data_IF_013784275180
#
_entry.id   IF_013784275180
#
_cell.length_a   1.000
_cell.length_b   1.000
_cell.length_c   1.000
_cell.angle_alpha   90.00
_cell.angle_beta   90.00
_cell.angle_gamma   90.00
#
_symmetry.space_group_name_H-M   'P 1'
#
loop_
_entity.id
_entity.type
_entity.pdbx_description
1 polymer ?
#
# COMPACT_ATOMS: atom_id res chain seq x y z
N UNK A 1 -18.94 -31.39 -34.43
CA UNK A 1 -18.60 -29.95 -35.27
C UNK A 1 -17.37 -29.02 -33.97
N UNK A 2 -16.62 -29.07 -34.76
CA UNK A 2 -15.11 -27.83 -34.11
C UNK A 2 -15.30 -26.48 -34.65
N UNK A 3 -15.27 -25.56 -34.10
CA UNK A 3 -15.53 -23.86 -34.65
C UNK A 3 -13.93 -23.75 -34.27
N UNK A 4 -13.59 -23.56 -35.85
CA UNK A 4 -12.89 -23.07 -36.24
C UNK A 4 -12.11 -21.58 -35.73
N UNK A 5 -11.34 -21.65 -34.62
CA UNK A 5 -10.66 -20.52 -34.33
C UNK A 5 -9.79 -19.57 -35.57
N UNK A 6 -10.25 -18.53 -35.92
CA UNK A 6 -9.64 -17.67 -37.06
C UNK A 6 -8.28 -17.25 -36.67
N UNK A 7 -7.10 -17.03 -36.83
CA UNK A 7 -5.86 -16.85 -36.08
C UNK A 7 -5.94 -15.10 -36.84
N UNK A 8 -6.00 -14.24 -35.46
CA UNK A 8 -5.96 -13.12 -35.70
C UNK A 8 -4.34 -12.34 -36.08
N UNK A 9 -4.92 -11.82 -37.45
CA UNK A 9 -3.17 -11.89 -38.32
C UNK A 9 -2.81 -10.69 -37.43
N UNK A 10 -1.05 -11.16 -37.17
CA UNK A 10 -0.38 -9.57 -36.17
C UNK A 10 -0.29 -8.27 -37.25
N UNK A 11 -0.53 -7.30 -36.96
CA UNK A 11 -0.16 -5.96 -37.18
C UNK A 11 1.15 -6.05 -37.93
N UNK A 12 1.29 -5.74 -38.99
CA UNK A 12 2.56 -5.86 -40.14
C UNK A 12 3.70 -5.11 -39.42
N UNK A 13 4.47 -5.39 -38.80
CA UNK A 13 6.14 -4.46 -38.48
C UNK A 13 6.67 -4.40 -37.05
N UNK A 14 5.16 -4.72 -36.25
CA UNK A 14 5.20 -5.08 -34.86
C UNK A 14 5.29 -6.78 -34.28
N UNK A 15 7.08 -7.35 -34.06
CA UNK A 15 7.01 -8.30 -33.28
C UNK A 15 6.34 -8.34 -32.43
N UNK A 16 5.82 -9.76 -31.53
CA UNK A 16 5.04 -9.45 -30.27
C UNK A 16 5.99 -9.81 -29.59
N UNK A 17 6.42 -9.14 -28.35
CA UNK A 17 7.57 -9.05 -27.40
C UNK A 17 6.34 -9.76 -26.19
N UNK A 18 6.49 -11.12 -26.57
CA UNK A 18 5.84 -12.01 -24.78
C UNK A 18 7.03 -11.16 -23.83
N UNK A 19 6.29 -10.60 -22.81
CA UNK A 19 6.37 -10.32 -21.97
C UNK A 19 6.62 -11.44 -21.21
N UNK A 20 8.24 -11.90 -20.14
CA UNK A 20 7.78 -12.78 -19.48
C UNK A 20 7.20 -12.69 -18.27
N UNK A 21 7.49 -13.84 -17.40
CA UNK A 21 6.69 -13.33 -16.57
C UNK A 21 7.14 -12.54 -15.18
N UNK A 22 8.67 -12.50 -14.98
CA UNK A 22 9.34 -11.64 -14.45
C UNK A 22 9.32 -10.17 -14.46
N UNK A 23 8.66 -10.42 -16.25
CA UNK A 23 8.56 -8.67 -16.44
C UNK A 23 7.24 -7.91 -15.98
N UNK A 24 6.35 -8.97 -15.44
CA UNK A 24 5.01 -8.27 -15.13
C UNK A 24 4.86 -8.35 -14.04
N UNK A 25 4.98 -7.16 -13.19
CA UNK A 25 4.56 -6.92 -11.11
C UNK A 25 3.30 -7.53 -10.82
N UNK A 26 3.21 -8.50 -10.58
CA UNK A 26 1.75 -9.11 -10.42
C UNK A 26 1.53 -9.00 -8.77
N UNK A 27 2.43 -8.22 -8.42
CA UNK A 27 1.99 -7.21 -7.05
C UNK A 27 1.05 -6.66 -6.69
N UNK A 28 0.77 -6.53 -5.35
CA UNK A 28 -0.68 -6.14 -5.42
C UNK A 28 -1.02 -5.13 -5.94
N UNK A 29 -2.05 -3.92 -6.58
CA UNK A 29 -2.10 -2.69 -7.35
C UNK A 29 -1.92 -2.17 -6.22
N UNK A 30 -0.95 -0.84 -6.51
CA UNK A 30 -1.77 0.41 -5.30
C UNK A 30 -2.87 0.78 -5.78
N UNK A 31 -4.13 1.11 -4.81
CA UNK A 31 -5.30 1.61 -4.80
C UNK A 31 -5.09 3.17 -4.77
N UNK A 32 -4.50 3.73 -4.75
CA UNK A 32 -4.55 5.35 -4.89
C UNK A 32 -2.69 5.69 -4.71
N UNK A 33 -2.91 7.39 -4.81
CA UNK A 33 -1.68 8.30 -5.01
C UNK A 33 -0.91 8.18 -3.61
N UNK A 34 0.31 8.30 -3.38
CA UNK A 34 0.80 8.34 -1.84
C UNK A 34 1.54 10.19 -1.76
N UNK A 35 1.09 10.64 -2.74
CA UNK A 35 1.97 12.12 -3.05
C UNK A 35 3.09 12.51 -2.24
N UNK A 36 3.28 13.51 -1.65
CA UNK A 36 4.56 13.92 -0.92
C UNK A 36 4.60 13.13 0.28
N UNK A 37 5.85 12.41 0.47
CA UNK A 37 5.92 11.00 1.21
C UNK A 37 6.49 12.38 2.76
N UNK A 38 6.10 12.36 3.88
CA UNK A 38 6.49 12.83 5.08
C UNK A 38 6.83 12.00 6.38
N UNK A 39 7.88 12.25 7.38
CA UNK A 39 7.70 11.57 8.13
C UNK A 39 8.36 12.33 9.35
N UNK A 40 7.58 12.08 10.74
CA UNK A 40 8.15 12.64 12.33
C UNK A 40 9.59 12.16 12.28
N UNK A 41 10.08 12.92 12.65
CA UNK A 41 11.23 12.52 13.20
C UNK A 41 11.41 11.85 14.17
N UNK A 42 10.69 11.37 15.58
CA UNK A 42 10.52 10.68 16.22
C UNK A 42 9.52 8.79 15.53
N UNK A 43 9.00 9.26 14.79
CA UNK A 43 8.30 7.76 13.60
C UNK A 43 9.67 7.08 13.60
N UNK A 44 10.58 8.22 12.53
CA UNK A 44 11.91 7.14 12.23
C UNK A 44 12.49 6.89 13.21
N UNK A 45 12.98 7.23 14.57
CA UNK A 45 13.20 6.61 15.70
C UNK A 45 12.68 5.68 15.81
N UNK A 46 11.70 5.79 16.18
CA UNK A 46 11.37 4.28 16.57
C UNK A 46 11.00 3.42 15.42
N UNK A 47 11.01 3.19 14.24
CA UNK A 47 11.03 2.45 13.21
C UNK A 47 12.58 1.91 12.93
N UNK A 48 13.65 2.39 13.05
CA UNK A 48 14.90 2.40 13.52
C UNK A 48 15.35 0.81 14.22
N UNK A 49 14.40 1.77 15.48
CA UNK A 49 14.59 0.88 16.80
C UNK A 49 14.31 -0.26 16.59
N UNK A 50 13.00 -0.66 16.14
CA UNK A 50 12.89 -1.76 15.85
C UNK A 50 13.06 -2.74 14.74
N UNK A 51 13.84 -2.06 14.07
CA UNK A 51 14.42 -2.36 12.34
C UNK A 51 13.19 -3.08 11.77
N UNK A 52 12.34 -1.63 11.61
CA UNK A 52 10.75 -1.89 10.31
C UNK A 52 11.83 -1.34 9.38
N UNK A 53 10.46 -1.05 8.10
CA UNK A 53 10.91 -0.84 7.18
C UNK A 53 10.01 0.08 6.81
N UNK A 54 10.18 1.35 6.55
CA UNK A 54 8.93 2.75 5.69
C UNK A 54 8.12 2.36 4.73
N UNK A 55 9.42 1.90 3.43
CA UNK A 55 9.13 1.46 2.74
C UNK A 55 7.71 0.60 3.00
N UNK A 56 8.07 -0.92 3.46
CA UNK A 56 7.15 -1.59 3.71
C UNK A 56 6.07 -1.26 4.23
N UNK A 57 6.04 -0.45 5.06
CA UNK A 57 4.68 0.16 5.75
C UNK A 57 3.87 0.73 4.51
N UNK A 58 4.66 1.96 3.76
CA UNK A 58 3.64 2.28 2.86
C UNK A 58 3.71 1.60 1.68
N UNK A 59 4.39 0.05 1.66
CA UNK A 59 3.20 -0.77 0.18
C UNK A 59 2.40 -0.92 0.72
N UNK A 60 2.28 -1.90 2.12
CA UNK A 60 1.00 -2.00 3.41
C UNK A 60 -0.04 -0.82 2.98
N UNK A 61 0.22 0.24 3.12
CA UNK A 61 -1.07 1.78 2.86
C UNK A 61 -1.34 1.20 1.96
N UNK A 62 -0.52 1.52 0.88
CA UNK A 62 -1.10 1.59 -0.63
C UNK A 62 -1.65 0.61 -1.18
N UNK A 63 -1.20 -0.69 -0.92
CA UNK A 63 -1.98 -2.04 -1.68
C UNK A 63 -3.16 -2.60 -0.55
N UNK A 64 -3.51 -1.81 0.44
CA UNK A 64 -5.02 -1.66 1.31
C UNK A 64 -4.58 -3.00 2.30
N UNK A 65 -3.27 -3.57 2.94
CA UNK A 65 -2.88 -4.49 4.07
C UNK A 65 -3.02 -3.68 5.19
N UNK A 66 -4.22 -3.66 5.56
CA UNK A 66 -4.90 -3.19 6.86
C UNK A 66 -5.35 -3.90 7.67
N UNK A 67 -4.70 -5.48 7.84
CA UNK A 67 -5.11 -6.46 8.79
C UNK A 67 -5.09 -5.95 9.96
N UNK A 68 -4.14 -5.42 10.79
CA UNK A 68 -4.25 -4.81 12.32
C UNK A 68 -5.18 -3.66 12.76
N UNK A 69 -6.13 -3.34 11.13
CA UNK A 69 -7.23 -2.09 11.70
C UNK A 69 -8.56 -2.90 12.07
N UNK A 70 -9.50 -2.29 13.18
CA UNK A 70 -10.60 -2.95 13.55
C UNK A 70 -11.52 -2.65 11.89
N UNK A 71 -12.34 -3.58 11.95
CA UNK A 71 -13.69 -3.81 10.44
C UNK A 71 -13.66 -1.93 10.40
N UNK A 72 -14.79 -1.57 11.27
CA UNK A 72 -14.87 -0.08 10.77
C UNK A 72 -13.89 0.94 9.97
N UNK A 73 -12.85 1.07 10.63
CA UNK A 73 -11.52 1.53 10.39
C UNK A 73 -11.20 1.33 8.84
N UNK A 74 -10.78 -0.43 8.66
CA UNK A 74 -10.73 -1.06 7.04
C UNK A 74 -11.83 -0.32 6.37
N UNK A 75 -13.03 -0.72 6.28
CA UNK A 75 -14.05 -0.29 5.52
C UNK A 75 -14.63 1.62 5.47
N UNK A 76 -13.71 2.46 6.21
CA UNK A 76 -13.77 4.13 6.00
C UNK A 76 -12.25 3.99 5.28
N UNK A 77 -11.47 3.52 4.92
CA UNK A 77 -10.32 3.18 4.41
C UNK A 77 -10.73 2.75 2.77
N UNK A 78 -11.45 1.32 2.93
CA UNK A 78 -12.36 1.15 1.48
C UNK A 78 -13.21 2.51 0.79
N UNK A 79 -13.93 3.24 1.29
CA UNK A 79 -15.07 4.31 1.08
C UNK A 79 -13.68 5.36 1.01
N UNK A 80 -12.92 5.87 1.54
CA UNK A 80 -11.60 6.34 1.24
C UNK A 80 -11.09 6.03 -0.04
N UNK A 81 -10.42 5.06 -0.88
CA UNK A 81 -10.19 4.69 -1.93
C UNK A 81 -11.19 4.88 -3.07
N UNK A 82 -12.59 4.18 -2.87
CA UNK A 82 -13.46 4.00 -3.80
C UNK A 82 -14.49 5.47 -4.05
N UNK A 83 -14.03 6.49 -3.04
CA UNK A 83 -14.95 7.54 -3.42
C UNK A 83 -13.90 8.73 -3.09
N UNK A 84 -12.98 8.97 -2.80
CA UNK A 84 -12.03 10.05 -2.59
C UNK A 84 -12.38 11.22 -1.94
N UNK A 85 -13.19 11.18 -1.13
CA UNK A 85 -13.78 12.36 -0.07
C UNK A 85 -13.26 12.55 0.95
N UNK A 86 -11.96 11.09 1.61
CA UNK A 86 -11.69 11.49 3.08
C UNK A 86 -10.40 10.85 2.97
N UNK A 87 -9.61 10.95 3.89
CA UNK A 87 -8.05 10.30 4.08
C UNK A 87 -8.16 8.93 4.04
N UNK A 88 -6.94 8.73 3.96
CA UNK A 88 -6.44 7.00 3.94
C UNK A 88 -5.81 6.65 5.32
N UNK A 89 -6.10 6.25 6.29
CA UNK A 89 -5.44 5.94 7.38
C UNK A 89 -4.93 4.43 7.63
N UNK A 90 -3.57 4.26 7.99
CA UNK A 90 -3.22 2.81 8.44
C UNK A 90 -2.61 3.00 10.24
N UNK A 91 -2.66 2.01 10.80
CA UNK A 91 -1.97 1.63 12.08
C UNK A 91 -1.32 0.32 12.22
N UNK A 92 -0.21 0.73 11.86
CA UNK A 92 0.85 -0.26 11.78
C UNK A 92 1.44 -0.91 13.19
N UNK A 93 1.55 -2.36 13.95
CA UNK A 93 2.28 -2.63 14.89
C UNK A 93 3.80 -3.35 14.55
N UNK A 94 4.58 -2.62 14.91
CA UNK A 94 5.75 -2.96 14.66
C UNK A 94 6.87 -3.37 15.75
N UNK A 95 6.06 -4.19 17.08
CA UNK A 95 6.87 -5.01 17.53
C UNK A 95 6.86 -6.23 17.29
N UNK A 96 8.16 -6.86 17.44
CA UNK A 96 8.76 -8.22 17.60
C UNK A 96 7.41 -9.30 17.28
N UNK A 97 6.95 -9.84 16.32
CA UNK A 97 5.82 -10.81 16.35
C UNK A 97 6.15 -12.01 17.59
N UNK A 98 6.99 -11.92 18.11
CA UNK A 98 7.44 -13.46 19.00
C UNK A 98 7.11 -12.76 20.50
N UNK A 99 7.01 -11.30 20.84
CA UNK A 99 7.82 -11.10 22.34
C UNK A 99 6.34 -10.63 22.73
N UNK A 100 5.92 -11.14 23.74
CA UNK A 100 4.44 -10.81 24.51
C UNK A 100 5.03 -9.17 25.04
N UNK A 101 4.11 -7.73 24.74
CA UNK A 101 4.37 -6.56 24.85
C UNK A 101 3.42 -5.55 24.58
N UNK A 102 3.43 -4.54 24.71
CA UNK A 102 2.74 -3.41 24.12
C UNK A 102 2.98 -3.36 23.07
N UNK A 103 1.86 -3.13 21.98
CA UNK A 103 2.12 -2.67 20.17
C UNK A 103 3.40 -1.37 20.67
N UNK A 104 3.71 -1.45 19.40
CA UNK A 104 4.57 -0.39 18.90
C UNK A 104 4.14 0.09 17.96
N UNK A 105 3.30 1.23 17.50
CA UNK A 105 2.11 1.59 16.45
C UNK A 105 3.25 3.17 15.74
N UNK A 106 3.16 2.29 14.82
CA UNK A 106 3.04 3.53 13.57
C UNK A 106 2.09 4.03 12.73
N UNK A 107 1.32 5.38 12.31
CA UNK A 107 0.47 5.96 11.77
C UNK A 107 1.09 6.06 10.49
N UNK A 108 0.49 5.52 9.57
CA UNK A 108 0.45 6.19 8.09
C UNK A 108 -0.58 6.60 7.72
N UNK A 109 -0.72 8.17 7.01
CA UNK A 109 -1.54 8.77 6.57
C UNK A 109 -1.57 9.99 5.59
N UNK A 110 -2.83 9.13 4.52
CA UNK A 110 -2.77 9.70 3.07
C UNK A 110 -3.91 10.87 3.37
N UNK A 111 -3.60 12.08 3.28
CA UNK A 111 -4.73 13.35 3.20
C UNK A 111 -5.53 13.01 2.14
N UNK A 112 -7.02 13.39 2.14
CA UNK A 112 -8.25 13.28 1.40
C UNK A 112 -8.14 13.22 -0.01
N UNK A 113 -7.06 14.81 -0.36
CA UNK A 113 -6.63 14.88 -1.70
C UNK A 113 -5.62 14.24 -2.28
N UNK A 114 -4.89 13.16 -1.81
CA UNK A 114 -3.82 12.40 -1.82
C UNK A 114 -2.70 13.30 -2.24
N UNK A 115 -2.78 14.82 -1.80
CA UNK A 115 -1.79 15.52 -1.97
C UNK A 115 -0.24 15.27 -0.87
N UNK A 116 0.08 14.30 0.50
CA UNK A 116 0.69 14.29 1.35
C UNK A 116 0.54 12.36 1.87
N UNK A 117 1.30 11.75 2.31
CA UNK A 117 1.45 11.24 3.27
C UNK A 117 1.87 11.27 4.44
N UNK A 118 1.46 11.28 5.54
CA UNK A 118 2.63 11.72 6.62
C UNK A 118 3.16 10.03 7.46
N UNK A 119 4.17 9.59 7.68
CA UNK A 119 4.55 8.68 8.80
C UNK A 119 4.23 9.10 9.70
N UNK A 120 4.29 8.98 11.16
CA UNK A 120 3.91 9.47 12.71
C UNK A 120 3.57 8.39 13.32
N UNK A 121 4.09 8.68 15.07
CA UNK A 121 3.75 7.88 15.86
C UNK A 121 2.28 8.68 16.27
N UNK A 122 1.12 7.92 16.83
CA UNK A 122 -0.04 8.38 17.71
C UNK A 122 0.40 9.37 18.22
N UNK A 123 1.18 9.69 19.05
CA UNK A 123 1.50 10.79 20.03
C UNK A 123 1.85 12.38 19.10
N UNK A 124 2.21 11.99 18.26
CA UNK A 124 2.71 12.81 16.75
C UNK A 124 1.72 13.51 16.09
N UNK A 125 0.17 13.13 16.38
CA UNK A 125 -0.87 13.78 15.92
C UNK A 125 -1.72 14.48 16.73
#
# INVERSE_FOLDING_TARGET
>A
MRKSRHPSHPIAGIEPHTLRADQIDLGPPALFSLGHVVATPAALALIQEHRASVPELLHRHLTGDWQEMCKPDRDANWVAVLEGETRVFSSFDIAPKNQAGKPVKIWVITEWDRSVTTVLRPEDY
#
